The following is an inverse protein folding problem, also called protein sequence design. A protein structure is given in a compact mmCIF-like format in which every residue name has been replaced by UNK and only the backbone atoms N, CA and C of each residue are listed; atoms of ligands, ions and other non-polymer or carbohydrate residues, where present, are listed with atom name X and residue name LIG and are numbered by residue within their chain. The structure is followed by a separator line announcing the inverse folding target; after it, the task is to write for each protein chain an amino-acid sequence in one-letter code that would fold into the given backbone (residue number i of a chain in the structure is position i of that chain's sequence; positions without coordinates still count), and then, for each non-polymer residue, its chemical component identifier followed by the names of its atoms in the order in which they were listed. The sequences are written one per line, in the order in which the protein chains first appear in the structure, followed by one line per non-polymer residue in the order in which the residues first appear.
data_IF_563258651633
#
_entry.id   IF_563258651633
#
_cell.length_a   1.000
_cell.length_b   1.000
_cell.length_c   1.000
_cell.angle_alpha   90.00
_cell.angle_beta   90.00
_cell.angle_gamma   90.00
#
_symmetry.space_group_name_H-M   'P 1'
#
loop_
_entity.id
_entity.type
_entity.pdbx_description
1 polymer ?
#
# COMPACT_ATOMS: atom_id res chain seq x y z
N UNK A 1 -14.46 -10.71 2.29
CA UNK A 1 -13.23 -10.21 2.63
C UNK A 1 -12.71 -10.64 3.49
N UNK A 2 -11.49 -11.14 3.75
CA UNK A 2 -10.61 -11.59 4.55
C UNK A 2 -9.19 -10.74 4.73
N UNK A 3 -9.06 -11.10 6.23
CA UNK A 3 -7.36 -9.93 6.78
C UNK A 3 -6.42 -11.59 7.20
N UNK A 4 -5.58 -11.17 6.68
CA UNK A 4 -4.72 -12.70 6.98
C UNK A 4 -2.85 -11.86 7.35
N UNK A 5 -2.98 -12.58 8.83
CA UNK A 5 -1.42 -12.53 8.91
C UNK A 5 -0.59 -14.11 8.47
N UNK A 6 0.52 -13.59 7.08
CA UNK A 6 1.10 -14.30 6.64
C UNK A 6 2.73 -14.14 6.98
N UNK A 7 3.39 -15.01 7.53
CA UNK A 7 4.76 -15.26 8.17
C UNK A 7 5.71 -15.82 7.54
N UNK A 8 6.95 -15.38 6.36
CA UNK A 8 7.23 -15.78 5.49
C UNK A 8 8.92 -15.84 6.73
N UNK A 9 9.69 -16.89 7.70
CA UNK A 9 10.55 -17.07 8.18
C UNK A 9 11.39 -17.69 7.58
N UNK A 10 12.80 -16.57 7.19
CA UNK A 10 13.97 -17.35 6.35
C UNK A 10 15.12 -18.29 6.92
N UNK A 11 14.72 -18.75 7.96
CA UNK A 11 15.11 -19.45 9.02
C UNK A 11 14.45 -21.48 8.12
N UNK A 12 13.04 -21.07 7.58
CA UNK A 12 12.34 -22.17 7.05
C UNK A 12 12.90 -22.44 5.22
N UNK A 13 13.13 -21.35 5.10
CA UNK A 13 13.83 -21.17 3.63
C UNK A 13 14.78 -22.49 2.75
N UNK A 14 14.31 -23.14 2.40
CA UNK A 14 15.88 -23.59 1.48
C UNK A 14 16.45 -23.00 0.88
N UNK A 15 17.98 -23.24 0.62
CA UNK A 15 19.21 -22.64 0.47
C UNK A 15 18.82 -21.94 -0.85
N UNK A 16 17.84 -22.84 -1.76
CA UNK A 16 17.39 -21.90 -3.43
C UNK A 16 16.62 -21.03 -3.09
N UNK A 17 15.60 -21.13 -2.24
CA UNK A 17 14.57 -20.32 -1.93
C UNK A 17 15.43 -18.84 -1.03
N UNK A 18 16.27 -19.03 -0.59
CA UNK A 18 17.23 -17.98 0.00
C UNK A 18 17.62 -17.27 -0.69
N UNK A 19 18.47 -17.44 -1.74
CA UNK A 19 19.08 -17.35 -2.81
C UNK A 19 18.37 -16.46 -3.68
N UNK A 20 17.17 -17.12 -4.08
CA UNK A 20 16.02 -16.11 -5.26
C UNK A 20 15.41 -14.93 -4.09
N UNK A 21 15.20 -15.20 -2.78
CA UNK A 21 14.76 -14.05 -2.15
C UNK A 21 16.46 -13.05 -2.18
N UNK A 22 17.38 -13.28 -1.85
CA UNK A 22 18.38 -11.91 -2.00
C UNK A 22 18.77 -11.54 -2.76
N UNK A 23 18.57 -12.15 -4.25
CA UNK A 23 18.85 -11.83 -5.52
C UNK A 23 17.47 -11.10 -5.86
N UNK A 24 16.57 -11.07 -5.90
CA UNK A 24 15.14 -11.01 -5.90
C UNK A 24 14.31 -9.87 -4.91
N UNK A 25 14.53 -9.88 -3.87
CA UNK A 25 13.83 -9.52 -2.54
C UNK A 25 12.44 -9.00 -2.67
N UNK A 26 11.55 -8.08 -3.11
CA UNK A 26 10.24 -7.94 -2.93
C UNK A 26 9.73 -8.17 -4.46
N UNK A 27 10.09 -8.60 -5.36
CA UNK A 27 9.61 -9.00 -6.43
C UNK A 27 8.92 -10.80 -6.34
N UNK A 28 10.04 -11.48 -5.71
CA UNK A 28 9.82 -12.88 -5.34
C UNK A 28 9.01 -12.98 -4.22
N UNK A 29 9.18 -12.19 -3.64
CA UNK A 29 7.90 -12.12 -2.02
C UNK A 29 6.70 -12.09 -2.99
N UNK A 30 6.08 -10.95 -3.62
CA UNK A 30 5.08 -11.07 -4.22
C UNK A 30 4.81 -12.45 -5.15
N UNK A 31 5.41 -12.60 -5.71
CA UNK A 31 5.06 -14.23 -7.29
C UNK A 31 4.78 -15.24 -5.33
N UNK A 32 5.28 -15.20 -4.93
CA UNK A 32 5.03 -16.18 -3.39
C UNK A 32 3.96 -15.85 -2.67
N UNK A 33 3.40 -14.81 -2.70
CA UNK A 33 1.68 -14.37 -2.09
C UNK A 33 1.32 -14.27 -2.33
N UNK A 34 1.18 -14.42 -4.67
CA UNK A 34 0.32 -14.61 -5.64
C UNK A 34 0.31 -15.94 -5.47
N UNK A 35 0.97 -17.05 -5.38
CA UNK A 35 0.75 -18.42 -5.40
C UNK A 35 -0.43 -19.23 -4.44
N UNK A 36 -0.50 -18.04 -3.19
CA UNK A 36 -1.97 -18.45 -2.31
C UNK A 36 -2.82 -18.25 -3.15
N UNK A 37 -3.55 -17.53 -4.73
CA UNK A 37 -4.41 -17.41 -4.56
C UNK A 37 -4.30 -18.15 -6.06
N UNK A 38 -4.63 -19.47 -6.29
CA UNK A 38 -4.68 -20.02 -7.32
C UNK A 38 -5.79 -19.86 -8.69
N UNK A 39 -6.99 -19.72 -8.28
CA UNK A 39 -8.16 -19.45 -8.31
C UNK A 39 -8.15 -18.02 -9.61
N UNK A 40 -7.41 -17.28 -9.33
CA UNK A 40 -7.51 -15.32 -9.57
C UNK A 40 -6.46 -15.28 -11.51
N UNK A 41 -7.12 -14.86 -12.21
CA UNK A 41 -6.84 -14.07 -13.14
C UNK A 41 -6.12 -13.10 -13.10
N UNK A 42 -6.56 -12.24 -12.14
CA UNK A 42 -6.49 -11.21 -12.01
C UNK A 42 -5.42 -11.05 -10.23
N UNK A 43 -5.28 -10.11 -9.61
CA UNK A 43 -4.57 -9.77 -8.75
C UNK A 43 -5.96 -9.23 -7.80
N UNK A 44 -6.45 -10.51 -6.60
CA UNK A 44 -7.11 -10.15 -5.51
C UNK A 44 -6.84 -9.67 -4.49
N UNK A 45 -6.18 -9.57 -4.09
CA UNK A 45 -5.34 -8.93 -2.71
C UNK A 45 -4.22 -7.63 -3.12
N UNK A 46 -4.89 -7.03 -1.45
CA UNK A 46 -3.35 -5.83 -1.25
C UNK A 46 -2.88 -6.27 -0.04
N UNK A 47 -1.26 -6.18 0.07
CA UNK A 47 -0.67 -6.08 1.48
C UNK A 47 0.19 -5.01 1.72
N UNK A 48 0.53 -5.11 3.11
CA UNK A 48 1.27 -4.28 3.53
C UNK A 48 2.47 -5.05 4.73
N UNK A 49 3.71 -5.08 3.77
CA UNK A 49 5.03 -5.62 4.53
C UNK A 49 5.35 -5.46 5.34
N UNK A 50 5.90 -6.24 6.71
CA UNK A 50 6.67 -5.64 7.86
C UNK A 50 8.00 -6.65 7.85
N UNK A 51 8.75 -5.72 7.94
CA UNK A 51 10.20 -6.64 8.49
C UNK A 51 10.40 -6.77 9.95
N UNK A 52 11.31 -7.94 10.23
CA UNK A 52 10.96 -8.49 11.54
C UNK A 52 12.85 -8.93 11.61
N UNK A 53 13.14 -9.26 12.81
CA UNK A 53 14.43 -9.98 12.70
C UNK A 53 14.38 -11.50 12.65
N UNK A 54 14.95 -12.05 11.25
CA UNK A 54 14.89 -13.27 10.30
C UNK A 54 13.50 -13.82 9.80
N UNK A 55 12.29 -12.90 9.35
CA UNK A 55 11.60 -13.01 9.33
C UNK A 55 10.67 -11.69 8.42
N UNK A 56 9.79 -11.91 7.48
CA UNK A 56 8.97 -10.90 6.67
C UNK A 56 7.55 -11.13 7.20
N UNK A 57 6.97 -10.40 7.39
CA UNK A 57 5.08 -10.34 7.95
C UNK A 57 4.37 -9.69 6.81
N UNK A 58 3.44 -9.99 6.75
CA UNK A 58 2.69 -9.37 5.51
C UNK A 58 1.19 -9.23 6.05
N UNK A 59 0.61 -8.22 6.54
CA UNK A 59 -1.06 -8.07 6.19
C UNK A 59 -1.48 -8.03 5.09
N UNK A 60 -2.30 -9.03 4.68
CA UNK A 60 -2.80 -9.24 3.46
C UNK A 60 -4.67 -9.25 3.12
N UNK A 61 -5.00 -8.28 2.75
CA UNK A 61 -6.63 -7.96 2.35
C UNK A 61 -6.92 -8.82 0.75
N UNK A 62 -7.48 -9.77 1.31
CA UNK A 62 -7.88 -10.44 -0.22
C UNK A 62 -9.65 -10.86 0.00
N UNK A 63 -10.47 -11.25 -1.77
CA UNK A 63 -11.97 -11.62 -1.36
C UNK A 63 -11.54 -12.72 -1.18
N UNK A 64 -10.87 -13.61 -1.68
CA UNK A 64 -10.81 -15.05 -1.35
C UNK A 64 -9.37 -15.35 -0.09
N UNK A 65 -9.78 -16.33 0.96
CA UNK A 65 -8.98 -16.98 1.62
C UNK A 65 -7.59 -17.20 1.04
N UNK A 66 -6.56 -16.70 1.84
CA UNK A 66 -5.41 -17.99 1.05
C UNK A 66 -5.24 -19.11 1.43
N UNK A 67 -4.81 -19.81 0.51
CA UNK A 67 -4.51 -21.62 0.09
C UNK A 67 -3.01 -21.55 0.92
N UNK A 68 -3.34 -23.17 1.90
CA UNK A 68 -1.92 -23.45 2.51
C UNK A 68 -0.70 -23.27 1.98
N UNK A 69 0.29 -22.91 2.68
CA UNK A 69 1.73 -22.85 1.70
C UNK A 69 2.24 -23.65 2.83
N UNK A 70 3.77 -24.24 2.13
CA UNK A 70 4.91 -24.44 2.82
C UNK A 70 6.01 -23.76 3.23
N UNK A 71 5.64 -22.25 3.15
CA UNK A 71 7.16 -22.00 3.21
C UNK A 71 6.26 -20.35 4.13
N UNK A 72 4.66 -20.73 3.96
CA UNK A 72 4.35 -19.41 5.36
C UNK A 72 3.69 -19.85 6.00
N UNK A 73 3.40 -19.21 7.30
CA UNK A 73 2.44 -19.19 8.52
C UNK A 73 1.38 -18.49 7.75
N UNK A 74 0.33 -19.01 7.80
CA UNK A 74 -1.04 -18.10 7.36
C UNK A 74 -1.83 -18.30 8.25
N UNK A 75 -2.56 -16.77 9.02
CA UNK A 75 -3.64 -17.00 9.87
C UNK A 75 -4.53 -16.36 9.65
N UNK A 76 -5.68 -16.16 9.27
CA UNK A 76 -6.67 -15.49 8.48
C UNK A 76 -7.95 -15.65 9.05
N UNK A 77 -8.44 -13.92 9.49
CA UNK A 77 -9.81 -13.94 9.98
C UNK A 77 -10.73 -13.65 8.74
N UNK A 78 -12.12 -13.63 8.52
CA UNK A 78 -13.31 -13.02 7.88
C UNK A 78 -12.70 -11.48 8.68
N UNK A 79 -13.02 -10.42 7.37
CA UNK A 79 -13.00 -8.89 7.76
C UNK A 79 -14.25 -8.56 7.28
N UNK A 80 -15.47 -7.97 7.71
CA UNK A 80 -16.51 -7.45 8.24
C UNK A 80 -16.52 -6.08 8.61
N UNK A 81 -15.80 -5.26 8.91
CA UNK A 81 -15.90 -4.30 9.80
C UNK A 81 -17.66 -3.78 9.49
N UNK A 82 -18.36 -2.94 11.18
CA UNK A 82 -19.44 -3.05 11.14
C UNK A 82 -19.02 -1.37 11.23
N UNK A 83 -18.93 -0.32 9.75
CA UNK A 83 -18.90 0.57 9.45
C UNK A 83 -19.92 1.34 9.47
N UNK A 84 -20.13 2.97 9.74
CA UNK A 84 -21.06 3.44 9.99
C UNK A 84 -21.12 4.89 9.80
N UNK A 85 -22.11 5.73 9.01
CA UNK A 85 -21.53 7.18 8.36
C UNK A 85 -21.05 8.35 9.83
N UNK A 86 -20.74 9.05 9.84
CA UNK A 86 -20.15 9.81 11.05
C UNK A 86 -18.77 9.18 12.16
N UNK A 87 -18.61 7.99 11.44
CA UNK A 87 -17.52 7.00 12.49
C UNK A 87 -16.40 7.65 12.32
N UNK A 88 -15.47 8.24 13.31
CA UNK A 88 -14.00 7.97 13.08
C UNK A 88 -13.20 6.86 13.22
N UNK A 89 -12.12 6.95 12.20
CA UNK A 89 -11.31 5.98 12.52
C UNK A 89 -9.50 6.42 12.41
N UNK A 90 -9.24 5.77 12.49
CA UNK A 90 -7.54 5.89 12.85
C UNK A 90 -6.95 5.22 11.28
N UNK A 91 -5.87 5.72 10.60
CA UNK A 91 -5.05 4.66 9.49
C UNK A 91 -3.96 5.05 9.51
N UNK A 92 -3.69 4.17 8.96
CA UNK A 92 -2.07 4.05 8.25
C UNK A 92 -1.96 3.56 7.02
N UNK A 93 -1.64 4.43 6.35
CA UNK A 93 -1.54 3.75 4.34
C UNK A 93 -0.41 4.03 3.63
N UNK A 94 0.05 3.19 3.40
CA UNK A 94 1.32 3.78 2.16
C UNK A 94 0.60 3.12 0.66
N UNK A 95 0.86 5.02 0.00
CA UNK A 95 0.39 4.84 -1.31
C UNK A 95 1.46 4.94 -2.16
N UNK A 96 1.26 4.94 -3.66
CA UNK A 96 2.15 5.62 -4.40
C UNK A 96 0.85 6.34 -5.24
N UNK A 97 1.44 7.87 -5.01
CA UNK A 97 0.30 9.12 -5.71
C UNK A 97 1.16 9.39 -6.80
N UNK A 98 -0.01 8.95 -8.01
CA UNK A 98 0.47 9.50 -8.96
C UNK A 98 -0.01 10.30 -9.70
N UNK A 99 0.05 11.29 -10.90
CA UNK A 99 -0.58 12.45 -11.28
C UNK A 99 -0.20 11.91 -12.68
N UNK A 100 -1.11 12.49 -13.83
CA UNK A 100 -1.24 11.85 -15.37
C UNK A 100 -1.04 13.26 -15.84
N UNK A 101 -0.21 13.69 -16.67
CA UNK A 101 0.26 14.68 -17.91
C UNK A 101 0.29 14.06 -18.98
N UNK A 102 -0.21 14.53 -19.82
CA UNK A 102 -0.29 14.19 -21.72
C UNK A 102 -0.20 12.54 -21.81
N UNK A 103 -0.89 11.94 -21.44
CA UNK A 103 -0.90 10.70 -21.20
C UNK A 103 -0.05 9.98 -20.33
N UNK A 104 0.91 10.48 -20.05
CA UNK A 104 1.90 10.24 -19.00
C UNK A 104 1.77 9.74 -17.75
N UNK A 105 2.39 9.07 -17.11
CA UNK A 105 2.35 8.83 -15.18
C UNK A 105 3.28 9.47 -15.04
N UNK A 106 3.72 10.22 -14.06
CA UNK A 106 4.16 10.78 -13.20
C UNK A 106 4.09 10.87 -11.75
N UNK A 107 5.81 10.24 -11.13
CA UNK A 107 5.09 10.66 -9.59
C UNK A 107 4.86 11.88 -8.81
N UNK A 108 3.59 12.14 -8.12
CA UNK A 108 3.12 13.32 -7.41
C UNK A 108 4.07 14.12 -7.27
N UNK A 109 4.97 13.64 -6.12
CA UNK A 109 5.98 14.59 -5.23
C UNK A 109 6.79 14.99 -6.24
N UNK A 110 7.56 14.37 -7.12
CA UNK A 110 8.53 14.36 -7.88
C UNK A 110 7.80 15.77 -8.95
N UNK A 111 6.69 15.70 -9.61
CA UNK A 111 6.26 16.47 -10.65
C UNK A 111 5.97 17.88 -9.47
N UNK A 112 5.54 17.54 -8.22
CA UNK A 112 5.45 19.08 -7.35
C UNK A 112 6.66 20.09 -7.17
N UNK A 113 7.54 18.76 -7.19
CA UNK A 113 9.15 19.68 -6.69
C UNK A 113 9.48 20.41 -8.24
N UNK A 114 9.10 19.71 -9.04
CA UNK A 114 9.71 19.51 -10.90
C UNK A 114 9.33 21.57 -10.20
N UNK A 115 7.60 21.20 -10.42
CA UNK A 115 7.06 23.29 -10.72
C UNK A 115 7.28 23.95 -9.98
N UNK A 116 7.72 23.40 -8.85
CA UNK A 116 8.62 24.93 -7.75
C UNK A 116 9.43 25.12 -8.17
N UNK A 117 10.23 24.31 -8.79
CA UNK A 117 11.65 24.55 -9.19
C UNK A 117 11.42 25.63 -10.61
N UNK A 118 10.30 25.33 -11.48
CA UNK A 118 10.03 25.86 -12.78
C UNK A 118 9.79 27.26 -11.95
N UNK A 119 9.41 27.50 -11.16
CA UNK A 119 9.06 28.99 -10.73
C UNK A 119 9.43 29.71 -9.29
N UNK A 120 11.05 29.28 -9.81
CA UNK A 120 12.27 30.13 -9.26
C UNK A 120 12.81 29.79 -8.16
N UNK A 121 11.44 29.45 -7.38
CA UNK A 121 11.03 28.95 -5.82
C UNK A 121 12.08 27.46 -5.30
N UNK A 122 13.18 27.60 -4.71
CA UNK A 122 13.89 26.12 -4.30
C UNK A 122 13.68 25.90 -2.64
N UNK A 123 12.71 27.35 -1.90
CA UNK A 123 12.97 27.53 -0.81
C UNK A 123 11.55 26.47 -0.45
N UNK A 124 11.70 25.47 1.13
CA UNK A 124 10.33 24.75 1.23
C UNK A 124 9.80 23.60 0.23
N UNK A 125 10.57 23.02 -0.83
CA UNK A 125 10.58 22.03 -1.61
C UNK A 125 9.64 20.86 -1.39
N UNK A 126 10.42 20.51 0.27
CA UNK A 126 9.48 19.01 1.17
C UNK A 126 7.86 20.00 1.58
N UNK A 127 7.89 21.05 2.05
CA UNK A 127 6.57 21.31 2.24
C UNK A 127 5.78 21.52 0.94
N UNK A 128 5.76 21.87 -0.47
CA UNK A 128 5.30 21.49 -1.36
C UNK A 128 4.41 20.05 -1.85
N UNK A 129 5.91 19.05 -1.70
CA UNK A 129 5.55 17.85 -1.49
C UNK A 129 4.70 17.41 -0.97
N UNK A 130 4.67 17.55 0.93
CA UNK A 130 4.22 17.18 1.51
C UNK A 130 2.48 17.60 1.28
N UNK A 131 2.31 19.13 1.10
CA UNK A 131 1.14 19.85 0.40
C UNK A 131 -0.17 18.99 -0.34
N UNK A 132 1.57 18.30 -1.79
CA UNK A 132 0.71 17.75 -2.79
C UNK A 132 0.34 16.28 -2.50
N UNK A 133 0.94 15.67 -1.37
CA UNK A 133 0.14 14.31 -0.94
C UNK A 133 -0.61 14.53 -0.64
N UNK A 134 -0.70 15.23 1.01
CA UNK A 134 -1.99 15.67 1.48
C UNK A 134 -3.64 16.11 0.70
N UNK A 135 -3.20 16.71 -0.42
CA UNK A 135 -4.11 17.19 -1.16
C UNK A 135 -4.61 15.58 -2.07
N UNK A 136 -3.72 15.36 -2.87
CA UNK A 136 -4.23 13.86 -3.10
C UNK A 136 -5.06 12.50 -2.34
N UNK A 137 -4.37 12.84 -1.29
CA UNK A 137 -5.50 11.93 -0.12
C UNK A 137 -6.40 12.48 0.19
N UNK A 138 -6.57 13.54 0.29
CA UNK A 138 -7.87 14.26 0.54
C UNK A 138 -8.88 13.94 -0.51
N UNK A 139 -8.41 14.45 -1.80
CA UNK A 139 -9.31 13.42 -3.14
C UNK A 139 -9.93 12.30 -3.46
N UNK A 140 -8.89 11.52 -2.63
CA UNK A 140 -9.12 10.13 -2.79
C UNK A 140 -10.36 9.85 -1.46
N UNK A 141 -10.17 10.97 -0.44
CA UNK A 141 -11.36 10.69 0.82
C UNK A 141 -12.36 10.98 -0.03
N UNK A 142 -12.93 12.19 -0.48
CA UNK A 142 -14.24 12.66 -1.35
C UNK A 142 -14.58 11.99 -2.33
N UNK A 143 -13.83 11.03 -3.53
CA UNK A 143 -14.34 10.36 -4.08
C UNK A 143 -14.83 9.05 -3.62
N UNK A 144 -14.35 8.53 -2.38
CA UNK A 144 -13.93 6.87 -2.43
C UNK A 144 -14.96 7.42 -0.24
N UNK A 145 -15.61 8.34 -0.14
CA UNK A 145 -17.01 8.05 1.06
C UNK A 145 -16.13 8.15 2.37
N UNK A 146 -15.08 9.45 2.64
CA UNK A 146 -14.38 9.39 3.72
C UNK A 146 -13.76 11.14 3.58
N UNK A 147 -14.01 11.80 4.90
CA UNK A 147 -13.03 12.99 5.31
C UNK A 147 -11.87 12.52 5.72
N UNK A 148 -10.90 14.04 5.58
CA UNK A 148 -9.90 13.78 6.82
C UNK A 148 -9.84 14.35 7.94
N UNK A 149 -9.73 14.22 9.21
CA UNK A 149 -9.68 15.08 10.31
C UNK A 149 -8.73 15.72 10.29
N UNK A 150 -7.45 14.65 10.48
CA UNK A 150 -6.05 15.14 11.03
C UNK A 150 -5.19 13.81 10.04
N UNK A 151 -4.18 14.64 9.46
CA UNK A 151 -3.28 13.42 8.62
C UNK A 151 -1.79 14.21 8.70
N UNK A 152 -0.81 13.59 8.80
CA UNK A 152 0.36 13.36 8.16
C UNK A 152 1.13 12.43 7.00
N UNK A 153 2.25 13.52 6.61
CA UNK A 153 2.72 12.17 5.77
C UNK A 153 4.16 12.27 6.47
N UNK A 154 4.61 10.74 6.78
CA UNK A 154 5.33 10.22 7.29
C UNK A 154 6.71 9.92 7.13
N UNK A 155 6.77 9.76 5.89
CA UNK A 155 7.80 9.68 4.73
C UNK A 155 7.56 9.37 3.59
N UNK A 156 8.27 9.67 2.63
CA UNK A 156 8.55 9.64 1.38
C UNK A 156 9.55 9.00 0.78
N UNK A 157 9.87 7.64 -0.42
CA UNK A 157 11.05 6.84 -0.80
C UNK A 157 10.62 6.29 -2.11
N UNK A 158 11.71 6.45 -3.08
CA UNK A 158 11.85 6.01 -4.08
C UNK A 158 12.40 4.45 -4.20
N UNK A 159 11.28 3.86 -4.57
CA UNK A 159 11.76 2.06 -4.75
C UNK A 159 12.53 1.99 -6.29
N UNK A 160 13.25 1.08 -5.92
CA UNK A 160 13.56 0.23 -6.91
C UNK A 160 13.77 -0.88 -6.96
N UNK A 161 12.90 -2.37 -8.44
CA UNK A 161 12.45 -3.61 -8.01
C UNK A 161 12.76 -4.11 -9.30
N UNK A 162 13.76 -5.24 -9.25
CA UNK A 162 14.18 -5.62 -10.35
C UNK A 162 13.64 -6.79 -10.89
N UNK A 163 12.86 -6.49 -12.16
CA UNK A 163 12.24 -8.12 -12.84
C UNK A 163 13.01 -9.00 -13.06
N UNK A 164 12.42 -10.19 -12.94
CA UNK A 164 12.77 -11.50 -13.01
C UNK A 164 13.65 -12.14 -14.72
N UNK A 165 12.80 -11.54 -15.94
CA UNK A 165 12.99 -11.71 -17.18
C UNK A 165 13.80 -10.54 -18.17
N UNK A 166 14.17 -9.20 -16.80
CA UNK A 166 14.74 -8.26 -17.64
C UNK A 166 15.44 -7.17 -16.90
N UNK A 167 16.69 -6.94 -17.51
CA UNK A 167 17.59 -5.67 -16.64
C UNK A 167 16.53 -4.32 -16.50
N UNK A 168 15.47 -4.13 -17.00
CA UNK A 168 14.48 -3.12 -16.63
C UNK A 168 14.19 -3.15 -15.27
N UNK A 169 14.52 -1.69 -14.60
CA UNK A 169 13.99 -1.65 -13.28
C UNK A 169 12.70 -0.75 -13.38
N UNK A 170 11.68 -1.45 -12.21
CA UNK A 170 10.46 -0.79 -11.81
C UNK A 170 11.24 0.25 -10.62
N UNK A 171 10.91 1.30 -11.55
CA UNK A 171 10.77 2.26 -10.07
C UNK A 171 9.63 2.62 -9.87
N UNK A 172 9.21 2.82 -8.23
CA UNK A 172 8.19 3.90 -8.15
C UNK A 172 8.87 4.92 -6.70
N UNK A 173 7.28 5.37 -6.19
CA UNK A 173 7.88 5.95 -4.86
C UNK A 173 6.45 5.31 -4.46
N UNK A 174 6.74 5.34 -3.18
CA UNK A 174 5.90 5.55 -1.78
C UNK A 174 5.45 6.55 -0.82
N UNK A 175 4.41 6.61 -0.44
CA UNK A 175 3.93 7.97 0.76
C UNK A 175 3.58 7.25 1.78
N UNK A 176 4.11 7.21 2.90
CA UNK A 176 3.75 6.61 4.24
C UNK A 176 2.35 8.02 4.49
N UNK A 177 1.57 7.39 4.90
CA UNK A 177 0.39 8.51 5.27
C UNK A 177 -0.09 8.02 7.15
N UNK A 178 -0.20 8.64 7.94
CA UNK A 178 -1.08 8.35 8.95
C UNK A 178 -2.00 9.54 9.69
N UNK A 179 -3.23 9.05 10.02
CA UNK A 179 -4.01 10.09 10.75
C UNK A 179 -5.27 9.61 11.25
N UNK A 180 -6.55 10.23 11.34
CA UNK A 180 -7.64 10.20 11.57
C UNK A 180 -8.57 10.55 10.42
N UNK A 181 -9.82 9.93 10.32
CA UNK A 181 -10.60 10.15 9.14
C UNK A 181 -11.86 9.75 9.51
N UNK A 182 -12.93 10.57 8.97
CA UNK A 182 -14.66 10.55 8.94
C UNK A 182 -14.76 9.88 8.37
N UNK A 183 -15.73 8.89 8.36
CA UNK A 183 -16.49 8.09 7.31
C UNK A 183 -17.70 8.75 6.76
N UNK A 184 -17.87 9.33 5.43
CA UNK A 184 -19.07 9.73 5.12
C UNK A 184 -20.28 8.84 4.66
N UNK A 185 -19.73 7.85 3.50
CA UNK A 185 -20.48 6.42 3.27
C UNK A 185 -19.38 5.32 3.25
N UNK A 186 -20.40 4.59 4.23
CA UNK A 186 -19.79 3.48 4.77
C UNK A 186 -19.81 2.42 3.50
N UNK A 187 -20.07 2.22 2.64
CA UNK A 187 -20.32 1.10 1.70
C UNK A 187 -19.16 1.75 0.89
N UNK A 188 -19.05 2.72 -0.44
CA UNK A 188 -18.15 3.39 -0.77
C UNK A 188 -16.74 3.02 -0.62
N UNK A 189 -16.74 3.64 0.37
CA UNK A 189 -15.16 3.07 1.69
C UNK A 189 -14.63 1.83 1.59
N UNK A 190 -15.81 0.84 2.06
CA UNK A 190 -15.42 -0.87 2.12
C UNK A 190 -14.94 -0.92 0.97
N UNK A 191 -15.85 -0.42 0.02
CA UNK A 191 -15.69 -1.14 -1.77
C UNK A 191 -13.97 -0.44 -2.01
N UNK A 192 -13.85 0.76 -1.82
CA UNK A 192 -12.39 0.64 -2.10
C UNK A 192 -11.34 0.82 -1.49
N UNK A 193 -11.52 0.44 0.22
CA UNK A 193 -10.52 -0.21 1.04
C UNK A 193 -10.08 -1.52 0.57
N UNK A 194 -10.89 -2.32 -0.11
CA UNK A 194 -10.70 -3.72 -0.81
C UNK A 194 -9.55 -3.50 -2.08
N UNK A 195 -10.01 -2.26 -2.90
CA UNK A 195 -9.35 -2.27 -3.89
C UNK A 195 -8.42 -1.33 -4.09
N UNK A 196 -7.85 -0.99 -2.82
CA UNK A 196 -6.91 -0.44 -2.09
C UNK A 196 -6.19 1.37 -3.04
N UNK A 197 -5.42 2.13 -2.59
CA UNK A 197 -5.27 3.99 -2.82
C UNK A 197 -4.08 3.70 -3.55
N UNK A 198 -4.20 4.59 -4.94
CA UNK A 198 -3.14 4.56 -5.24
C UNK A 198 -2.48 3.61 -6.53
N UNK A 199 -1.17 3.60 -7.17
CA UNK A 199 -0.37 2.56 -8.00
C UNK A 199 0.62 1.50 -7.28
N UNK A 200 1.16 0.92 -7.85
CA UNK A 200 2.14 0.04 -7.37
C UNK A 200 1.65 -1.18 -6.39
N UNK A 201 0.41 -0.99 -6.27
CA UNK A 201 -0.19 -2.06 -5.45
C UNK A 201 0.42 -3.84 -5.27
N UNK A 202 1.30 -4.22 -6.44
CA UNK A 202 1.84 -5.31 -6.13
C UNK A 202 3.20 -4.74 -5.63
N UNK A 203 3.08 -3.72 -4.87
CA UNK A 203 4.60 -3.93 -4.13
C UNK A 203 4.03 -2.96 -2.62
N UNK A 204 3.37 -3.96 -2.22
CA UNK A 204 3.08 -3.25 -0.47
C UNK A 204 2.51 -1.88 -0.69
N UNK A 205 1.80 -1.52 -1.29
CA UNK A 205 1.24 0.03 -1.61
C UNK A 205 -0.37 -0.41 -1.48
N UNK A 206 -0.98 0.67 -1.09
CA UNK A 206 -2.51 0.66 -1.45
C UNK A 206 -3.28 0.36 -0.32
N UNK A 207 -2.72 -0.40 0.60
CA UNK A 207 -3.55 -1.36 1.66
C UNK A 207 -3.97 0.01 2.95
N UNK A 208 -4.52 0.34 2.94
CA UNK A 208 -5.05 1.42 4.20
C UNK A 208 -5.51 0.11 5.45
N UNK A 209 -4.73 0.47 6.54
CA UNK A 209 -4.93 -0.26 7.87
C UNK A 209 -5.61 0.77 9.21
N UNK A 210 -6.96 -0.18 8.63
CA UNK A 210 -7.95 0.84 10.05
C UNK A 210 -7.78 0.10 11.61
N UNK A 211 -8.22 1.44 12.29
CA UNK A 211 -8.37 1.01 13.33
C UNK A 211 -9.63 1.99 13.96
N UNK A 212 -10.47 1.87 15.33
CA UNK A 212 -11.34 2.68 15.57
C UNK A 212 -10.96 3.91 16.22
N UNK A 213 -11.45 5.28 15.87
CA UNK A 213 -11.00 6.12 16.45
C UNK A 213 -11.06 6.40 18.47
N UNK A 214 -10.73 7.56 18.80
CA UNK A 214 -10.85 7.02 20.29
C UNK A 214 -11.80 7.58 20.78
N UNK A 215 -12.54 8.12 19.62
CA UNK A 215 -14.23 8.83 20.03
C UNK A 215 -15.09 7.16 19.74
N UNK A 216 -14.87 6.19 19.78
CA UNK A 216 -15.57 5.08 19.54
C UNK A 216 -16.13 4.02 20.58
#
# INVERSE_FOLDING_TARGET
MYLSRITLHTSELSPAQLLHLVERGEYVMHQWLWDLFPGGKERQFLYRREELQGAFRFFVLSQEQPAASAIFDVQTRPFAPMLSAGQTLRFNLRANPTVCKNGKRHDLLMEAKRQRKTQGDSQDIWSYQQQAALTWLARQGEQNGFTLRETSVDAYRQQQIRREKSRQMIQFSSVDYTGVLVLNDPVLFLQRLAQGYGKSRAFGCGMMMIKPGDDA
#
